data_IF_787259765947
#
_entry.id   IF_787259765947
#
_cell.length_a   1.000
_cell.length_b   1.000
_cell.length_c   1.000
_cell.angle_alpha   90.00
_cell.angle_beta   90.00
_cell.angle_gamma   90.00
#
_symmetry.space_group_name_H-M   'P 1'
#
loop_
_entity.id
_entity.type
_entity.pdbx_description
1 polymer ?
#
# COMPACT_ATOMS: atom_id res chain seq x y z
N UNK A 1 -22.41 31.15 24.37
CA UNK A 1 -22.22 30.33 23.14
C UNK A 1 -21.18 30.44 22.00
N UNK A 2 -19.91 30.13 22.36
CA UNK A 2 -18.65 30.64 22.46
C UNK A 2 -18.70 29.75 20.46
N UNK A 3 -18.89 30.29 19.22
CA UNK A 3 -19.12 29.17 17.95
C UNK A 3 -17.94 29.30 17.62
N UNK A 4 -17.09 28.14 17.61
CA UNK A 4 -16.08 27.48 16.73
C UNK A 4 -15.86 27.95 15.75
N UNK A 5 -14.89 29.29 15.38
CA UNK A 5 -14.31 29.68 14.32
C UNK A 5 -13.14 28.54 13.57
N UNK A 6 -12.78 27.44 14.33
CA UNK A 6 -11.51 26.59 13.77
C UNK A 6 -11.78 25.85 12.30
N UNK A 7 -12.92 26.04 11.82
CA UNK A 7 -13.40 25.05 11.01
C UNK A 7 -13.30 25.60 8.99
N UNK A 8 -13.19 26.92 9.15
CA UNK A 8 -13.31 27.46 8.01
C UNK A 8 -12.03 27.83 7.30
N UNK A 9 -11.14 28.22 8.30
CA UNK A 9 -9.48 28.33 7.51
C UNK A 9 -8.66 27.05 7.68
N UNK A 10 -9.09 25.63 7.49
CA UNK A 10 -8.76 24.72 7.35
C UNK A 10 -9.18 24.56 5.99
N UNK A 11 -10.89 24.66 5.51
CA UNK A 11 -11.66 24.51 4.51
C UNK A 11 -10.88 25.40 3.27
N UNK A 12 -10.41 26.42 3.60
CA UNK A 12 -10.26 27.09 2.53
C UNK A 12 -8.76 27.09 2.07
N UNK A 13 -7.88 26.11 2.99
CA UNK A 13 -6.83 26.10 3.23
C UNK A 13 -6.68 24.60 2.13
N UNK A 14 -7.29 23.41 1.89
CA UNK A 14 -6.85 22.64 1.07
C UNK A 14 -7.86 22.89 0.00
N UNK A 15 -8.64 23.92 -0.65
CA UNK A 15 -8.71 24.74 -1.48
C UNK A 15 -7.88 25.44 -2.52
N UNK A 16 -6.65 25.93 -1.41
CA UNK A 16 -5.78 27.04 -2.02
C UNK A 16 -4.41 25.84 -2.32
N UNK A 17 -4.34 24.85 -0.97
CA UNK A 17 -2.86 23.80 -1.00
C UNK A 17 -2.74 23.57 -1.42
N UNK A 18 -0.97 24.05 -1.98
CA UNK A 18 -0.09 23.68 -2.62
C UNK A 18 0.74 22.63 -1.79
N UNK A 19 -0.10 21.33 -1.17
CA UNK A 19 0.50 20.12 -0.37
C UNK A 19 1.33 19.98 -1.39
N UNK A 20 2.65 19.29 -1.30
CA UNK A 20 3.24 18.20 -2.12
C UNK A 20 3.12 16.84 -1.68
N UNK A 21 3.48 16.50 -3.46
CA UNK A 21 2.73 15.04 -3.04
C UNK A 21 3.54 13.84 -1.89
N UNK A 22 4.47 14.87 -1.90
CA UNK A 22 5.42 14.46 -0.13
C UNK A 22 4.62 14.17 0.93
N UNK A 23 4.27 15.66 1.27
CA UNK A 23 2.85 15.60 2.08
C UNK A 23 1.91 14.91 2.51
N UNK A 24 1.00 14.84 1.13
CA UNK A 24 0.06 14.13 1.19
C UNK A 24 0.03 13.05 0.99
N UNK A 25 1.36 11.98 0.56
CA UNK A 25 1.58 10.54 0.72
C UNK A 25 1.92 10.06 2.19
N UNK A 26 3.21 11.54 2.96
CA UNK A 26 3.59 10.90 3.85
C UNK A 26 2.32 10.57 4.93
N UNK A 27 1.56 11.39 4.61
CA UNK A 27 0.09 11.77 5.84
C UNK A 27 -0.45 10.08 5.83
N UNK A 28 -0.64 10.16 4.13
CA UNK A 28 -1.37 8.00 3.88
C UNK A 28 -0.60 6.79 5.19
N UNK A 29 0.78 7.01 4.61
CA UNK A 29 1.81 6.10 4.67
C UNK A 29 2.36 6.57 6.32
N UNK A 30 2.35 7.31 7.31
CA UNK A 30 2.36 7.39 8.69
C UNK A 30 1.29 6.87 9.39
N UNK A 31 -0.16 6.95 8.73
CA UNK A 31 -0.99 6.33 9.50
C UNK A 31 -1.17 5.02 9.81
N UNK A 32 -0.33 4.11 8.39
CA UNK A 32 -0.10 2.49 8.56
C UNK A 32 1.53 2.31 9.33
N UNK A 33 2.15 3.36 9.01
CA UNK A 33 3.83 2.75 9.93
C UNK A 33 3.47 2.06 10.93
N UNK A 34 3.04 1.91 11.77
CA UNK A 34 3.18 1.33 12.95
C UNK A 34 2.55 -0.27 12.16
N UNK A 35 1.88 -0.51 12.38
CA UNK A 35 0.93 -1.88 11.70
C UNK A 35 1.83 -2.31 10.54
N UNK A 36 2.81 -1.38 9.62
CA UNK A 36 3.71 -2.28 8.32
C UNK A 36 4.67 -2.99 8.90
N UNK A 37 5.81 -1.83 10.36
CA UNK A 37 6.46 -2.06 10.30
C UNK A 37 6.88 -3.59 10.96
N UNK A 38 5.76 -4.19 12.09
CA UNK A 38 5.88 -5.28 12.20
C UNK A 38 5.82 -7.00 11.07
N UNK A 39 5.64 -5.98 9.98
CA UNK A 39 5.34 -7.43 8.99
C UNK A 39 6.35 -7.32 7.78
N UNK A 40 8.06 -6.46 8.05
CA UNK A 40 8.81 -7.00 7.07
C UNK A 40 9.49 -8.07 7.69
N UNK A 41 10.57 -8.67 6.73
CA UNK A 41 10.84 -9.45 7.01
C UNK A 41 12.35 -9.06 8.06
N UNK A 42 12.17 -9.89 9.71
CA UNK A 42 13.29 -9.60 10.65
C UNK A 42 14.69 -9.45 10.20
N UNK A 43 15.01 -10.71 9.12
CA UNK A 43 16.29 -10.35 8.96
C UNK A 43 16.85 -9.46 8.14
N UNK A 44 15.78 -8.36 7.07
CA UNK A 44 16.68 -7.83 6.88
C UNK A 44 17.42 -6.75 7.74
N UNK A 45 18.65 -5.75 7.56
CA UNK A 45 19.53 -5.27 8.20
C UNK A 45 19.30 -3.55 7.74
N UNK A 46 18.54 -3.39 6.63
CA UNK A 46 18.65 -1.73 6.65
C UNK A 46 17.46 -1.23 7.13
N UNK A 47 17.86 0.22 7.26
CA UNK A 47 16.47 1.29 7.94
C UNK A 47 15.58 0.91 6.87
N UNK A 48 14.10 0.16 7.48
CA UNK A 48 13.04 0.37 6.53
C UNK A 48 11.95 1.51 6.77
N UNK A 49 11.99 1.91 5.28
CA UNK A 49 11.17 2.81 5.42
C UNK A 49 9.72 2.30 4.60
N UNK A 50 8.75 2.87 5.00
CA UNK A 50 7.21 1.73 4.56
C UNK A 50 7.73 2.14 2.46
N UNK A 51 6.91 1.30 2.52
CA UNK A 51 7.06 1.66 0.67
C UNK A 51 5.81 2.10 0.28
N UNK A 52 5.60 3.19 -0.71
CA UNK A 52 4.07 3.59 -1.56
C UNK A 52 4.28 2.95 -3.25
N UNK A 53 3.09 2.73 -3.26
CA UNK A 53 3.18 2.39 -4.78
C UNK A 53 2.02 3.20 -5.50
N UNK A 54 1.92 3.55 -6.40
CA UNK A 54 0.66 4.26 -7.00
C UNK A 54 0.29 3.23 -7.91
N UNK A 55 -1.14 3.16 -7.69
CA UNK A 55 -1.91 2.43 -9.00
C UNK A 55 -2.15 3.05 -10.03
N UNK A 56 -2.43 2.31 -11.29
CA UNK A 56 -2.54 3.16 -12.58
C UNK A 56 -3.61 4.22 -12.46
N UNK A 57 -4.18 4.54 -12.01
CA UNK A 57 -5.15 5.75 -12.20
C UNK A 57 -4.49 6.84 -12.02
N UNK A 58 -3.28 6.83 -11.14
CA UNK A 58 -2.54 8.33 -10.49
C UNK A 58 -1.32 8.12 -11.49
N UNK A 59 -1.84 9.59 -12.50
CA UNK A 59 -1.35 10.44 -13.56
C UNK A 59 0.29 11.25 -12.90
N UNK A 60 0.78 10.54 -11.92
CA UNK A 60 2.26 10.91 -11.60
C UNK A 60 3.62 10.76 -12.42
N UNK A 61 3.87 11.79 -13.26
CA UNK A 61 4.43 11.91 -14.34
C UNK A 61 6.46 11.76 -13.97
N UNK A 62 6.65 11.86 -12.22
CA UNK A 62 7.42 11.37 -11.82
C UNK A 62 7.98 10.82 -10.21
N UNK A 63 9.19 10.27 -10.12
CA UNK A 63 8.94 9.72 -8.42
C UNK A 63 8.73 10.67 -7.56
N UNK A 64 8.09 10.67 -6.99
CA UNK A 64 8.20 11.29 -5.16
C UNK A 64 9.53 11.42 -4.93
N UNK A 65 10.18 12.41 -4.17
CA UNK A 65 10.62 12.07 -3.71
C UNK A 65 10.35 12.78 -2.30
N UNK A 66 10.63 11.47 -1.25
CA UNK A 66 9.98 11.70 0.18
C UNK A 66 11.40 11.12 1.25
N UNK A 67 11.01 11.93 2.57
CA UNK A 67 12.06 11.39 3.55
C UNK A 67 11.29 10.60 4.27
N UNK A 68 9.82 10.38 4.23
CA UNK A 68 9.28 9.72 5.18
C UNK A 68 8.89 8.35 5.03
N UNK A 69 8.88 7.93 3.38
CA UNK A 69 8.71 6.85 2.85
C UNK A 69 9.75 6.95 1.34
N UNK A 70 9.00 5.32 0.70
CA UNK A 70 10.34 4.97 -0.39
C UNK A 70 9.03 4.89 -1.67
N UNK A 71 8.88 5.70 -2.17
CA UNK A 71 8.23 5.35 -3.68
C UNK A 71 8.49 4.29 -4.70
N UNK A 72 8.02 3.47 -4.65
CA UNK A 72 8.51 2.54 -6.26
C UNK A 72 7.41 2.75 -7.05
N UNK A 73 7.89 2.30 -7.98
CA UNK A 73 7.19 2.15 -9.02
C UNK A 73 6.50 0.73 -9.15
N UNK A 74 5.95 0.22 -10.13
CA UNK A 74 4.99 -1.09 -9.91
C UNK A 74 6.50 -1.90 -10.58
N UNK A 75 7.17 -1.77 -11.31
CA UNK A 75 8.47 -2.02 -12.09
C UNK A 75 9.61 -2.06 -11.26
N UNK A 76 9.46 -1.63 -10.35
CA UNK A 76 10.75 -1.55 -9.28
C UNK A 76 10.64 -2.07 -7.91
N UNK A 77 9.15 -2.38 -7.43
CA UNK A 77 8.24 -3.26 -6.60
C UNK A 77 8.47 -4.75 -7.17
N UNK A 78 8.54 -4.89 -8.26
CA UNK A 78 8.60 -6.43 -8.67
C UNK A 78 10.41 -6.86 -9.24
N UNK A 79 11.07 -6.12 -9.19
CA UNK A 79 12.34 -5.98 -9.60
C UNK A 79 12.88 -6.03 -8.32
N UNK A 80 12.68 -5.84 -7.24
CA UNK A 80 12.74 -5.54 -5.56
C UNK A 80 12.18 -7.09 -5.14
N UNK A 81 11.57 -7.72 -5.09
CA UNK A 81 10.40 -8.84 -4.97
C UNK A 81 9.59 -8.03 -3.26
N UNK A 82 9.65 -7.13 -2.99
CA UNK A 82 8.80 -6.68 -2.17
C UNK A 82 7.37 -6.58 -1.80
N UNK A 83 7.15 -7.31 -0.38
CA UNK A 83 5.70 -8.09 -0.13
C UNK A 83 5.15 -6.79 0.85
N UNK A 84 5.54 -5.81 1.48
CA UNK A 84 4.97 -5.18 2.63
C UNK A 84 5.40 -3.31 1.89
N UNK A 85 4.01 -3.43 1.20
CA UNK A 85 4.17 -1.84 0.84
C UNK A 85 2.18 -1.11 0.73
N UNK A 86 2.26 -0.39 0.70
CA UNK A 86 0.88 0.01 0.75
C UNK A 86 0.54 0.73 -1.14
N UNK A 87 -0.54 0.30 -1.11
CA UNK A 87 -0.71 1.21 -2.93
C UNK A 87 -1.71 1.72 -2.86
N UNK A 88 -1.91 3.14 -3.60
CA UNK A 88 -2.43 4.20 -3.32
C UNK A 88 -3.62 4.11 -4.62
N UNK A 89 -4.76 3.67 -4.59
CA UNK A 89 -5.32 3.44 -6.05
C UNK A 89 -6.10 4.23 -6.56
N UNK A 90 -6.49 5.15 -5.85
CA UNK A 90 -7.48 6.98 -6.39
C UNK A 90 -7.17 7.71 -5.42
N UNK A 91 -7.14 8.92 -5.63
CA UNK A 91 -6.65 10.12 -4.73
C UNK A 91 -7.83 11.20 -5.63
N UNK A 92 -8.74 11.53 -4.89
CA UNK A 92 -9.74 12.76 -5.34
C UNK A 92 -10.54 13.43 -4.31
N UNK A 93 -10.71 15.09 -4.50
CA UNK A 93 -11.39 15.91 -3.51
C UNK A 93 -12.42 15.51 -3.23
N UNK A 94 -12.88 15.90 -1.85
CA UNK A 94 -14.75 16.15 -1.86
C UNK A 94 -15.35 17.12 -2.65
N UNK A 95 -16.66 16.93 -2.60
CA UNK A 95 -17.21 17.89 -3.07
C UNK A 95 -16.94 19.39 -2.67
N UNK A 96 -16.46 19.68 -1.50
CA UNK A 96 -16.57 20.95 -0.94
C UNK A 96 -14.78 20.88 -1.15
N UNK A 97 -14.16 20.26 -1.81
CA UNK A 97 -13.00 20.79 -1.74
C UNK A 97 -12.09 20.79 -0.13
N UNK A 98 -12.37 20.48 0.63
CA UNK A 98 -11.85 20.64 2.22
C UNK A 98 -11.10 19.68 2.57
N UNK A 99 -11.51 18.57 1.80
CA UNK A 99 -10.21 17.19 1.93
C UNK A 99 -10.14 16.36 0.91
N UNK A 100 -9.22 15.45 0.88
CA UNK A 100 -8.80 14.75 -0.25
C UNK A 100 -9.14 13.09 0.33
N UNK A 101 -10.13 12.25 -0.25
CA UNK A 101 -10.12 10.63 0.04
C UNK A 101 -9.10 10.03 -1.09
N UNK A 102 -8.89 9.09 -0.14
CA UNK A 102 -7.57 8.38 -0.77
C UNK A 102 -8.14 6.86 -0.69
N UNK A 103 -8.14 6.27 -1.74
CA UNK A 103 -8.28 4.67 -1.85
C UNK A 103 -7.04 3.82 -1.79
N UNK A 104 -6.62 3.09 -0.66
CA UNK A 104 -5.99 2.50 -0.70
C UNK A 104 -5.95 0.84 -0.17
N UNK A 105 -4.68 0.51 -0.91
CA UNK A 105 -4.86 -1.32 -0.45
C UNK A 105 -3.62 -1.77 0.49
N UNK A 106 -3.94 -2.97 1.21
CA UNK A 106 -2.06 -3.01 1.75
C UNK A 106 -2.04 -4.40 1.74
N UNK A 107 -1.88 -4.96 0.53
CA UNK A 107 -1.83 -6.54 0.77
C UNK A 107 -1.29 -7.48 1.43
N UNK A 108 -0.26 -6.95 2.65
CA UNK A 108 0.59 -7.38 3.86
C UNK A 108 -0.36 -7.88 4.65
N UNK A 109 -1.47 -7.12 4.99
CA UNK A 109 -2.24 -7.33 6.01
C UNK A 109 -3.33 -7.35 5.97
N UNK A 110 -3.80 -7.86 4.32
CA UNK A 110 -5.27 -7.76 3.51
C UNK A 110 -6.20 -6.76 4.03
N UNK A 111 -5.69 -5.71 4.28
CA UNK A 111 -6.32 -4.28 4.51
C UNK A 111 -6.63 -3.72 3.44
N UNK A 112 -7.95 -2.72 2.89
CA UNK A 112 -8.11 -2.05 1.93
C UNK A 112 -9.00 -1.11 2.34
N UNK A 113 -8.91 -0.19 1.99
CA UNK A 113 -10.47 1.03 2.20
C UNK A 113 -9.86 2.32 1.65
N UNK A 114 -10.67 3.30 2.54
CA UNK A 114 -10.61 4.84 2.26
C UNK A 114 -10.07 5.90 3.57
N UNK A 115 -8.92 6.59 3.28
CA UNK A 115 -8.34 7.76 3.84
C UNK A 115 -9.35 8.60 3.66
N UNK A 116 -9.41 10.15 4.57
CA UNK A 116 -9.85 11.29 4.16
C UNK A 116 -8.56 12.11 5.21
N UNK A 117 -8.12 12.85 4.23
CA UNK A 117 -6.96 13.66 4.51
C UNK A 117 -7.84 15.06 4.48
N UNK A 118 -7.41 16.11 5.59
CA UNK A 118 -7.91 17.14 6.11
C UNK A 118 -6.42 17.92 6.49
N UNK A 119 -6.54 18.94 6.27
CA UNK A 119 -5.35 20.25 6.90
C UNK A 119 -5.78 20.76 8.13
N UNK A 120 -5.22 20.41 9.30
CA UNK A 120 -5.21 20.90 10.73
C UNK A 120 -4.19 21.47 11.42
N UNK A 121 -4.50 22.61 11.51
CA UNK A 121 -3.25 23.23 12.52
C UNK A 121 -1.92 23.64 11.30
N UNK A 122 -2.27 23.58 9.87
CA UNK A 122 -1.30 23.76 8.72
C UNK A 122 -0.09 22.32 8.38
N UNK A 123 -1.08 21.26 8.75
CA UNK A 123 -0.25 20.41 8.53
C UNK A 123 -1.68 19.03 7.88
N UNK A 124 -1.48 18.26 6.94
CA UNK A 124 -2.36 17.15 6.87
C UNK A 124 -2.52 15.96 7.70
N UNK A 125 -3.82 15.85 8.19
CA UNK A 125 -4.18 14.43 8.94
C UNK A 125 -4.84 13.90 8.23
N UNK A 126 -4.07 12.52 8.57
CA UNK A 126 -5.87 11.30 7.46
C UNK A 126 -6.19 10.48 8.83
N UNK A 127 -7.67 10.67 8.33
CA UNK A 127 -8.56 10.15 9.33
C UNK A 127 -8.86 8.42 8.28
N UNK A 128 -9.06 7.18 9.23
CA UNK A 128 -9.55 6.44 8.59
C UNK A 128 -11.43 6.36 8.50
N UNK A 129 -11.73 6.40 7.49
CA UNK A 129 -13.50 6.41 6.75
C UNK A 129 -13.46 5.20 6.39
N UNK A 130 -13.29 4.49 6.16
CA UNK A 130 -13.91 2.72 6.25
C UNK A 130 -12.52 1.75 6.15
N UNK A 131 -12.57 0.57 6.59
CA UNK A 131 -11.19 -0.46 6.62
C UNK A 131 -11.85 -1.31 6.75
N UNK A 132 -11.82 -2.32 5.40
CA UNK A 132 -11.86 -4.04 5.46
C UNK A 132 -10.48 -4.85 5.26
N UNK A 133 -10.93 -6.03 5.49
CA UNK A 133 -10.23 -7.12 4.99
C UNK A 133 -10.76 -8.66 4.11
N UNK A 134 -9.63 -8.58 3.09
CA UNK A 134 -10.13 -9.63 1.56
C UNK A 134 -8.86 -10.10 1.73
N UNK A 135 -8.52 -11.40 2.19
CA UNK A 135 -7.52 -12.25 1.96
C UNK A 135 -7.65 -12.41 0.36
N UNK A 136 -8.29 -12.67 -0.39
CA UNK A 136 -8.70 -13.32 -1.84
C UNK A 136 -8.36 -11.66 -2.28
N UNK A 137 -8.53 -10.47 -2.25
CA UNK A 137 -8.08 -9.13 -2.55
C UNK A 137 -6.96 -8.81 -2.44
N UNK A 138 -5.79 -9.58 -1.67
CA UNK A 138 -4.54 -9.62 -1.44
C UNK A 138 -3.98 -10.40 -2.06
N UNK A 139 -4.82 -11.20 -2.33
CA UNK A 139 -3.53 -12.67 -3.61
C UNK A 139 -4.28 -11.95 -4.55
N UNK A 140 -5.07 -11.40 -5.23
CA UNK A 140 -4.93 -10.89 -6.61
C UNK A 140 -4.21 -10.01 -6.89
N UNK A 141 -3.95 -8.87 -5.58
CA UNK A 141 -2.73 -8.01 -5.76
C UNK A 141 -1.34 -8.36 -6.17
N UNK A 142 -1.38 -9.25 -5.29
CA UNK A 142 0.33 -10.13 -5.27
C UNK A 142 -0.03 -10.73 -6.74
N UNK A 143 -1.15 -11.50 -7.27
CA UNK A 143 -0.73 -12.20 -8.65
C UNK A 143 -0.66 -11.53 -9.62
N UNK A 144 -1.48 -10.21 -9.13
CA UNK A 144 -1.22 -9.14 -10.88
C UNK A 144 0.38 -8.51 -10.62
N UNK A 145 0.93 -8.76 -9.86
CA UNK A 145 1.92 -8.00 -9.69
C UNK A 145 3.29 -9.14 -10.31
N UNK A 146 3.33 -10.04 -9.21
CA UNK A 146 4.04 -11.25 -9.05
C UNK A 146 3.87 -12.72 -9.54
N UNK A 147 3.05 -13.27 -10.28
CA UNK A 147 2.35 -14.59 -10.89
C UNK A 147 3.35 -14.81 -12.29
N UNK A 148 4.28 -15.81 -12.37
CA UNK A 148 4.92 -16.40 -12.80
C UNK A 148 6.42 -15.51 -12.99
N UNK A 149 6.77 -14.42 -11.96
CA UNK A 149 7.97 -14.19 -11.63
C UNK A 149 9.00 -14.40 -11.09
N UNK A 150 10.07 -14.58 -11.77
CA UNK A 150 11.44 -16.01 -11.36
C UNK A 150 11.51 -15.58 -9.18
N UNK A 151 11.48 -16.00 -8.61
CA UNK A 151 11.46 -16.19 -7.13
C UNK A 151 13.10 -15.92 -6.77
N UNK A 152 13.70 -15.34 -5.89
CA UNK A 152 15.06 -15.25 -5.15
C UNK A 152 14.79 -15.39 -4.38
N UNK A 153 15.84 -16.12 -3.72
CA UNK A 153 15.95 -16.03 -2.08
C UNK A 153 16.86 -14.73 -1.60
N UNK A 154 16.31 -14.89 -0.52
CA UNK A 154 16.51 -13.74 0.92
C UNK A 154 15.52 -12.61 0.37
N UNK A 155 14.79 -12.52 -1.09
CA UNK A 155 13.95 -11.37 -1.15
C UNK A 155 12.77 -11.56 0.20
N UNK A 156 12.15 -10.43 0.48
CA UNK A 156 11.15 -10.22 1.15
C UNK A 156 9.53 -10.70 0.75
N UNK A 157 9.36 -10.54 -0.51
CA UNK A 157 8.50 -11.90 -0.97
C UNK A 157 8.76 -13.15 -0.88
N UNK A 158 9.66 -14.06 -0.91
CA UNK A 158 10.53 -15.43 -0.30
C UNK A 158 10.12 -15.49 0.96
N UNK A 159 10.47 -14.35 1.82
CA UNK A 159 9.99 -14.66 3.07
C UNK A 159 8.67 -14.92 3.42
N UNK A 160 7.72 -13.44 3.12
CA UNK A 160 6.79 -13.87 2.80
C UNK A 160 5.94 -15.05 2.76
N UNK A 161 6.38 -15.86 1.69
CA UNK A 161 5.84 -16.76 0.86
C UNK A 161 5.85 -17.86 2.31
N UNK A 162 6.95 -18.17 2.87
CA UNK A 162 7.24 -19.44 3.71
C UNK A 162 6.88 -18.76 4.99
N UNK A 163 6.55 -17.54 5.48
CA UNK A 163 6.07 -17.60 6.88
C UNK A 163 4.90 -17.82 6.78
N UNK A 164 4.05 -17.16 5.63
CA UNK A 164 2.70 -17.18 6.14
C UNK A 164 1.77 -18.80 5.57
N UNK A 165 2.12 -19.24 4.73
CA UNK A 165 2.07 -20.77 4.43
C UNK A 165 2.07 -22.27 5.41
N UNK A 166 2.30 -21.94 6.39
CA UNK A 166 2.78 -22.91 7.71
C UNK A 166 3.23 -24.06 7.45
N UNK A 167 3.96 -24.65 6.08
CA UNK A 167 4.37 -25.77 6.26
C UNK A 167 6.22 -25.92 6.62
N UNK A 168 5.75 -25.98 7.77
CA UNK A 168 7.22 -26.72 8.97
C UNK A 168 8.22 -26.08 8.87
N UNK A 169 8.66 -25.66 8.14
CA UNK A 169 10.02 -25.37 8.04
C UNK A 169 10.28 -23.46 8.54
N UNK A 170 9.63 -22.63 9.12
CA UNK A 170 9.65 -21.66 9.60
C UNK A 170 9.87 -20.39 8.64
N UNK A 171 10.40 -19.32 9.24
CA UNK A 171 11.06 -18.04 8.64
C UNK A 171 12.46 -18.17 7.90
N UNK A 172 11.53 -18.56 6.58
CA UNK A 172 12.62 -18.65 5.90
C UNK A 172 12.54 -17.72 4.72
N UNK A 173 14.12 -17.19 3.97
CA UNK A 173 14.01 -16.04 2.69
C UNK A 173 14.12 -16.91 1.54
N UNK A 174 14.54 -18.57 1.75
CA UNK A 174 14.78 -19.44 0.52
C UNK A 174 13.19 -19.62 -0.34
N UNK A 175 13.77 -19.55 -1.98
CA UNK A 175 12.33 -19.89 -2.89
C UNK A 175 12.43 -21.17 -2.52
N UNK A 176 11.16 -21.96 -2.57
CA UNK A 176 10.52 -23.04 -2.86
C UNK A 176 10.62 -23.59 -4.41
N UNK A 177 10.21 -22.83 -5.49
CA UNK A 177 10.09 -22.93 -6.40
C UNK A 177 10.94 -21.72 -7.51
N UNK A 178 11.08 -22.04 -8.66
CA UNK A 178 12.05 -21.23 -9.29
C UNK A 178 10.87 -19.72 -9.74
N UNK A 179 10.19 -19.51 -9.99
CA UNK A 179 8.62 -18.45 -10.02
C UNK A 179 7.42 -18.79 -8.76
N UNK A 180 6.81 -17.47 -8.58
CA UNK A 180 5.56 -17.78 -7.61
C UNK A 180 4.54 -18.31 -8.98
N UNK A 181 4.27 -19.14 -8.82
CA UNK A 181 3.04 -19.99 -9.04
C UNK A 181 1.30 -19.92 -8.19
N UNK A 182 1.68 -19.60 -7.01
CA UNK A 182 0.49 -19.58 -5.91
C UNK A 182 -0.99 -18.65 -6.38
N UNK A 183 -0.31 -17.42 -7.40
CA UNK A 183 -1.69 -16.82 -7.59
C UNK A 183 -1.74 -16.76 -8.97
N UNK A 184 -1.74 -18.36 -9.59
CA UNK A 184 -2.32 -18.76 -10.83
C UNK A 184 -3.99 -19.18 -10.79
N UNK A 185 -4.50 -18.89 -9.31
CA UNK A 185 -5.54 -19.50 -9.02
C UNK A 185 -6.93 -18.48 -9.25
N UNK A 186 -6.50 -16.78 -8.99
CA UNK A 186 -7.10 -16.03 -9.03
C UNK A 186 -7.77 -14.84 -10.29
N UNK A 187 -7.14 -15.71 -11.69
CA UNK A 187 -7.80 -16.03 -12.83
C UNK A 187 -8.54 -16.54 -13.70
N UNK A 188 -9.01 -17.99 -12.72
CA UNK A 188 -9.50 -19.01 -13.26
C UNK A 188 -10.92 -18.76 -12.69
N UNK A 189 -11.90 -18.50 -13.76
CA UNK A 189 -13.57 -19.02 -14.00
C UNK A 189 -12.99 -20.28 -13.56
N UNK A 190 -13.89 -21.22 -12.76
CA UNK A 190 -13.96 -22.41 -12.73
C UNK A 190 -14.20 -22.91 -14.00
N UNK A 191 -12.53 -23.21 -14.63
CA UNK A 191 -12.72 -24.18 -16.39
C UNK A 191 -13.78 -25.40 -15.83
N UNK A 192 -14.51 -25.45 -16.69
CA UNK A 192 -15.61 -26.70 -16.75
C UNK A 192 -14.47 -28.02 -16.71
N UNK A 193 -14.75 -28.71 -15.88
CA UNK A 193 -14.82 -30.26 -15.82
C UNK A 193 -15.41 -30.99 -16.90
N UNK A 194 -15.52 -31.18 -17.78
CA UNK A 194 -15.86 -32.23 -18.58
C UNK A 194 -14.91 -32.43 -19.98
N UNK A 195 -15.29 -34.22 -19.46
CA UNK A 195 -16.08 -34.73 -20.33
C UNK A 195 -17.20 -35.03 -18.98
#
# INVERSE_FOLDING_TARGET
>A
MLLSAASTAGALELQQQKFSDDEVFSAVVETFKKPLMHRFNPAATGERKPLLVLGPALKFGAKIKSRSFVHLTQQELVAQQEAVFVVVNKAFPDPERSALYVEYDIPSNASFGMLKLSPRNGVLVAEIVDSFRSSSGARATYGQLYQDVACRDNTEMAYRWNFYEGHGEGASGRCRDVTFTEFTDWRMPAAQAAP
#
